data_IF_928814869719
#
_entry.id   IF_928814869719
#
_cell.length_a   1.000
_cell.length_b   1.000
_cell.length_c   1.000
_cell.angle_alpha   90.00
_cell.angle_beta   90.00
_cell.angle_gamma   90.00
#
_symmetry.space_group_name_H-M   'P 1'
#
loop_
_entity.id
_entity.type
_entity.pdbx_description
1 polymer ?
#
# COMPACT_ATOMS: atom_id res chain seq x y z
N UNK A 1 12.45 5.11 -11.96
CA UNK A 1 12.12 5.34 -10.52
C UNK A 1 11.70 6.82 -10.64
N UNK A 2 10.32 7.39 -9.81
CA UNK A 2 9.95 8.01 -10.03
C UNK A 2 10.56 9.14 -9.15
N UNK A 3 10.93 10.32 -9.95
CA UNK A 3 11.61 11.37 -9.18
C UNK A 3 11.23 12.19 -7.91
N UNK A 4 11.54 11.27 -6.49
CA UNK A 4 10.79 12.15 -5.76
C UNK A 4 11.49 13.72 -5.24
N UNK A 5 12.87 13.80 -5.44
CA UNK A 5 13.42 15.24 -5.23
C UNK A 5 12.40 16.38 -5.89
N UNK A 6 11.87 15.75 -7.10
CA UNK A 6 11.54 17.14 -7.98
C UNK A 6 10.17 17.07 -7.31
N UNK A 7 9.66 16.07 -7.15
CA UNK A 7 8.20 16.12 -6.18
C UNK A 7 8.57 16.91 -5.24
N UNK A 8 9.45 16.88 -3.99
CA UNK A 8 9.78 17.27 -2.80
C UNK A 8 10.40 18.88 -2.66
N UNK A 9 11.02 18.95 -3.77
CA UNK A 9 11.75 20.27 -3.95
C UNK A 9 10.49 20.83 -4.64
N UNK A 10 9.47 20.89 -5.45
CA UNK A 10 8.37 21.56 -5.96
C UNK A 10 7.51 21.69 -4.58
N UNK A 11 7.73 21.27 -3.40
CA UNK A 11 7.22 22.16 -1.96
C UNK A 11 7.69 22.61 -1.27
N UNK A 12 9.40 23.36 -1.50
CA UNK A 12 9.23 24.05 -1.06
C UNK A 12 10.96 23.18 0.00
N UNK A 13 10.55 22.20 0.86
CA UNK A 13 11.45 22.38 1.73
C UNK A 13 12.61 21.41 0.72
N UNK A 14 12.17 20.48 -0.14
CA UNK A 14 13.10 19.06 -0.28
C UNK A 14 13.04 17.52 0.11
N UNK A 15 13.83 16.72 -0.28
CA UNK A 15 13.46 15.26 0.23
C UNK A 15 14.62 15.88 1.65
N UNK A 16 14.02 15.02 2.75
CA UNK A 16 15.02 14.37 3.84
C UNK A 16 16.10 14.06 3.24
N UNK A 17 17.24 13.92 3.93
CA UNK A 17 18.18 12.76 4.24
C UNK A 17 17.67 11.51 4.12
N UNK A 18 17.07 11.36 5.23
CA UNK A 18 16.87 9.77 5.90
C UNK A 18 15.70 9.05 4.96
N UNK A 19 14.84 10.30 4.20
CA UNK A 19 13.49 9.72 3.86
C UNK A 19 14.74 9.36 2.55
N UNK A 20 15.65 10.14 1.83
CA UNK A 20 16.63 9.70 0.91
C UNK A 20 16.92 8.19 0.40
N UNK A 21 17.44 8.07 2.05
CA UNK A 21 18.23 6.96 2.61
C UNK A 21 17.12 5.67 2.33
N UNK A 22 16.13 6.01 3.00
CA UNK A 22 14.86 5.00 3.07
C UNK A 22 14.97 4.69 1.10
N UNK A 23 14.16 5.63 0.51
CA UNK A 23 13.82 5.37 -0.64
C UNK A 23 14.94 4.65 -1.61
N UNK A 24 16.02 4.89 -1.54
CA UNK A 24 17.19 4.14 -1.59
C UNK A 24 17.35 2.60 -1.55
N UNK A 25 17.16 2.25 -0.40
CA UNK A 25 16.65 1.01 0.38
C UNK A 25 15.59 0.24 0.08
N UNK A 26 14.16 0.74 -0.43
CA UNK A 26 13.37 0.14 -1.46
C UNK A 26 13.62 0.32 -2.33
N UNK A 27 13.96 0.78 -3.06
CA UNK A 27 14.75 0.65 -4.65
C UNK A 27 15.44 -0.78 -4.81
N UNK A 28 16.79 -0.46 -3.82
CA UNK A 28 17.57 -1.98 -3.95
C UNK A 28 16.64 -3.52 -3.63
N UNK A 29 15.73 -3.11 -2.81
CA UNK A 29 15.51 -4.29 -2.24
C UNK A 29 13.32 -4.26 -2.88
N UNK A 30 12.89 -4.88 -3.86
CA UNK A 30 11.61 -4.45 -3.85
C UNK A 30 10.78 -5.54 -3.22
N UNK A 31 11.12 -5.72 -1.76
CA UNK A 31 10.34 -6.47 -1.07
C UNK A 31 8.82 -6.02 -0.65
N UNK A 32 8.02 -5.08 -1.62
CA UNK A 32 6.98 -5.14 -1.26
C UNK A 32 6.12 -6.24 -2.84
N UNK A 33 5.56 -7.38 -2.29
CA UNK A 33 5.02 -8.19 -2.78
C UNK A 33 3.52 -7.38 -3.18
N UNK A 34 3.62 -7.40 -4.45
CA UNK A 34 2.90 -6.53 -4.95
C UNK A 34 1.82 -7.44 -5.95
N UNK A 35 0.62 -7.86 -5.31
CA UNK A 35 -0.46 -8.79 -6.62
C UNK A 35 -1.24 -7.74 -7.02
N UNK A 36 -1.54 -8.57 -8.11
CA UNK A 36 -2.91 -7.78 -8.52
C UNK A 36 -3.56 -8.93 -8.81
N UNK A 37 -5.16 -8.53 -8.18
CA UNK A 37 -6.24 -8.47 -7.77
C UNK A 37 -6.88 -9.21 -8.82
N UNK A 38 -7.95 -10.13 -8.50
CA UNK A 38 -8.82 -10.29 -9.96
C UNK A 38 -9.50 -9.30 -10.42
N UNK A 39 -10.10 -8.13 -9.68
CA UNK A 39 -10.36 -6.96 -10.55
C UNK A 39 -9.14 -6.40 -11.32
N UNK A 40 -7.66 -6.93 -11.23
CA UNK A 40 -7.32 -6.16 -12.12
C UNK A 40 -6.22 -4.66 -11.13
N UNK A 41 -6.91 -4.76 -9.78
CA UNK A 41 -6.07 -3.76 -9.22
C UNK A 41 -4.60 -4.21 -8.47
N UNK A 42 -4.16 -3.29 -7.96
CA UNK A 42 -2.74 -3.81 -7.29
C UNK A 42 -3.06 -3.32 -5.96
N UNK A 43 -2.29 -4.51 -5.53
CA UNK A 43 -2.84 -4.57 -3.66
C UNK A 43 -1.04 -4.93 -2.87
N UNK A 44 -0.88 -4.03 -1.98
CA UNK A 44 0.25 -4.23 -1.18
C UNK A 44 -0.04 -5.21 -0.13
N UNK A 45 0.69 -6.51 0.19
CA UNK A 45 0.77 -7.45 0.80
C UNK A 45 -0.07 -8.73 0.48
N UNK A 46 -0.37 -9.71 1.28
CA UNK A 46 -1.10 -11.04 0.62
C UNK A 46 -2.88 -10.36 -0.09
N UNK A 47 -2.74 -11.08 -1.22
CA UNK A 47 -4.09 -11.29 -1.37
C UNK A 47 -5.06 -11.88 -0.35
N UNK A 48 -6.11 -10.60 -0.69
CA UNK A 48 -6.97 -10.60 0.04
C UNK A 48 -8.02 -11.43 -0.45
N UNK A 49 -8.10 -13.08 -0.65
CA UNK A 49 -8.42 -13.97 -0.58
C UNK A 49 -10.21 -13.20 -0.28
N UNK A 50 -11.02 -13.84 -1.00
CA UNK A 50 -12.69 -13.26 -0.38
C UNK A 50 -13.05 -14.18 0.72
N UNK A 51 -12.33 -15.05 0.97
CA UNK A 51 -12.73 -16.80 1.85
C UNK A 51 -11.74 -16.41 3.27
N UNK A 52 -11.44 -15.67 3.36
CA UNK A 52 -11.36 -15.36 5.21
C UNK A 52 -12.70 -16.37 5.71
N UNK A 53 -13.22 -17.24 5.89
CA UNK A 53 -13.94 -17.86 6.77
C UNK A 53 -14.03 -16.94 7.84
N UNK A 54 -15.17 -16.37 7.77
CA UNK A 54 -15.64 -15.17 9.04
C UNK A 54 -16.27 -16.03 10.00
N UNK A 55 -15.93 -17.02 10.42
CA UNK A 55 -16.69 -17.95 11.61
C UNK A 55 -17.01 -17.32 12.84
N UNK A 56 -15.83 -16.18 12.72
CA UNK A 56 -16.19 -15.31 14.39
C UNK A 56 -16.76 -13.97 13.73
N UNK A 57 -17.12 -13.76 13.21
CA UNK A 57 -18.11 -12.40 12.41
C UNK A 57 -19.44 -12.74 12.79
N UNK A 58 -20.06 -12.03 13.72
CA UNK A 58 -21.54 -12.22 13.83
C UNK A 58 -22.11 -10.41 13.31
N UNK A 59 -22.75 -11.41 11.89
CA UNK A 59 -23.48 -10.08 11.44
C UNK A 59 -24.78 -8.93 11.96
N UNK A 60 -24.52 -7.95 12.31
CA UNK A 60 -25.21 -6.90 12.36
C UNK A 60 -26.68 -6.83 12.16
N UNK A 61 -27.72 -7.30 12.74
CA UNK A 61 -29.09 -7.24 12.15
C UNK A 61 -29.42 -5.98 11.47
N UNK A 62 -29.58 -5.94 10.70
CA UNK A 62 -30.09 -4.54 10.37
C UNK A 62 -31.65 -4.14 10.64
N UNK A 63 -31.98 -3.24 11.71
CA UNK A 63 -33.46 -3.71 12.42
C UNK A 63 -34.11 -2.77 10.83
N UNK A 64 -35.20 -3.56 10.46
CA UNK A 64 -36.32 -3.02 9.31
C UNK A 64 -37.00 -1.61 10.18
N UNK A 65 -36.95 -0.54 9.36
CA UNK A 65 -37.43 0.40 9.67
C UNK A 65 -38.83 0.37 9.55
#
# INVERSE_FOLDING_TARGET
>A
MRNFDAIAALRGDGLRPELRALLDRVAMEPRSELFVRSDGMLQSGPDATPNAARDNVVPLKSRAA
#
